data_IF_100384654167
#
_entry.id   IF_100384654167
#
_cell.length_a   1.000
_cell.length_b   1.000
_cell.length_c   1.000
_cell.angle_alpha   90.00
_cell.angle_beta   90.00
_cell.angle_gamma   90.00
#
_symmetry.space_group_name_H-M   'P 1'
#
loop_
_entity.id
_entity.type
_entity.pdbx_description
1 polymer ?
#
# COMPACT_ATOMS: atom_id res chain seq x y z
N UNK A 1 -10.22 20.51 1.58
CA UNK A 1 -9.88 19.51 2.24
C UNK A 1 -8.47 18.75 2.22
N UNK A 2 -7.40 18.66 2.46
CA UNK A 2 -6.11 19.01 1.83
C UNK A 2 -5.45 17.39 2.66
N UNK A 3 -5.20 16.47 1.58
CA UNK A 3 -3.73 15.48 1.99
C UNK A 3 -2.79 15.80 2.03
N UNK A 4 -2.11 15.48 3.62
CA UNK A 4 -0.82 15.41 4.11
C UNK A 4 0.32 14.61 3.31
N UNK A 5 0.00 15.05 2.15
CA UNK A 5 1.60 14.28 1.67
C UNK A 5 2.70 14.83 2.66
N UNK A 6 4.01 13.80 3.24
CA UNK A 6 5.08 14.10 3.26
C UNK A 6 5.76 14.50 1.71
N UNK A 7 6.31 15.88 2.73
CA UNK A 7 7.26 16.78 1.87
C UNK A 7 8.45 16.11 1.35
N UNK A 8 9.29 15.96 0.62
CA UNK A 8 10.30 15.45 0.39
C UNK A 8 11.05 16.75 0.00
N UNK A 9 12.42 16.80 0.27
CA UNK A 9 13.45 17.83 -0.04
C UNK A 9 13.55 18.50 -1.75
N UNK A 10 13.10 18.08 -2.59
CA UNK A 10 12.49 18.70 -3.83
C UNK A 10 11.06 19.52 -4.05
N UNK A 11 10.42 18.90 -3.13
CA UNK A 11 9.06 19.15 -3.51
C UNK A 11 8.48 20.12 -2.93
N UNK A 12 9.46 20.28 -1.55
CA UNK A 12 9.48 21.78 -0.57
C UNK A 12 9.99 22.88 -1.30
N UNK A 13 11.54 22.60 -2.10
CA UNK A 13 11.80 24.07 -2.28
C UNK A 13 11.06 24.33 -3.92
N UNK A 14 10.44 23.52 -4.46
CA UNK A 14 9.41 24.20 -5.88
C UNK A 14 7.84 24.64 -5.40
N UNK A 15 7.65 24.02 -4.16
CA UNK A 15 5.89 24.63 -3.59
C UNK A 15 5.99 25.42 -2.74
N UNK A 16 7.42 26.27 -2.11
CA UNK A 16 7.33 27.20 -1.15
C UNK A 16 7.35 28.75 -1.55
N UNK A 17 6.16 29.68 -1.22
CA UNK A 17 6.35 30.66 -1.53
C UNK A 17 5.62 31.87 0.11
N UNK A 18 6.47 32.79 0.08
CA UNK A 18 6.66 33.61 1.13
C UNK A 18 5.45 35.04 0.55
N UNK A 19 4.17 34.98 1.49
CA UNK A 19 3.64 36.60 0.60
C UNK A 19 3.90 37.60 1.82
N UNK A 20 3.93 38.18 1.94
CA UNK A 20 4.91 39.32 0.58
C UNK A 20 6.08 39.01 -0.01
N UNK A 21 6.46 38.93 -1.07
CA UNK A 21 7.83 38.31 -1.61
C UNK A 21 8.79 38.45 -0.65
N UNK A 22 9.64 37.67 0.13
CA UNK A 22 10.85 38.07 0.61
C UNK A 22 11.70 37.26 0.15
N UNK A 23 12.98 37.92 -0.30
CA UNK A 23 14.56 36.85 -0.84
C UNK A 23 14.76 36.60 0.90
N UNK A 24 15.60 35.11 0.48
CA UNK A 24 15.89 34.39 1.46
C UNK A 24 16.37 33.54 0.83
N UNK A 25 17.40 32.90 2.20
CA UNK A 25 17.86 31.19 2.31
C UNK A 25 17.18 30.26 2.65
N UNK A 26 17.22 29.00 2.17
CA UNK A 26 16.12 27.84 2.15
C UNK A 26 17.54 26.91 2.89
N UNK A 27 17.61 26.52 4.39
CA UNK A 27 18.47 25.40 4.38
C UNK A 27 17.35 24.30 5.51
N UNK A 28 17.83 22.92 5.19
CA UNK A 28 16.79 22.08 6.10
C UNK A 28 18.14 22.36 7.17
N UNK A 29 17.55 21.78 8.58
CA UNK A 29 18.27 22.04 9.63
C UNK A 29 17.86 20.57 10.18
N UNK A 30 17.01 19.50 9.54
CA UNK A 30 16.95 18.23 9.69
C UNK A 30 15.83 17.33 9.15
N UNK A 31 15.60 16.16 8.59
CA UNK A 31 14.58 15.53 7.67
C UNK A 31 13.19 16.28 7.32
N UNK A 32 12.70 17.03 8.73
CA UNK A 32 11.69 17.10 8.91
C UNK A 32 11.02 18.90 8.87
N UNK A 33 12.62 19.88 9.37
CA UNK A 33 12.65 20.93 10.01
C UNK A 33 13.28 21.59 8.56
N UNK A 34 12.51 22.69 8.10
CA UNK A 34 12.88 23.55 6.95
C UNK A 34 12.94 25.25 7.65
N UNK A 35 14.20 25.43 8.02
CA UNK A 35 15.10 27.22 8.02
C UNK A 35 15.01 27.85 6.60
N UNK A 36 14.04 28.81 7.30
CA UNK A 36 14.20 30.08 6.17
C UNK A 36 14.72 31.23 6.55
N UNK A 37 15.86 31.69 5.99
CA UNK A 37 17.02 33.12 6.87
C UNK A 37 16.33 34.22 5.62
N UNK A 38 15.53 35.29 6.16
CA UNK A 38 15.30 36.09 4.78
C UNK A 38 17.16 37.04 5.17
N UNK A 39 16.91 37.39 3.75
CA UNK A 39 17.95 38.70 4.03
C UNK A 39 18.01 40.03 4.20
N UNK A 40 16.96 40.22 4.39
CA UNK A 40 16.05 41.47 5.22
C UNK A 40 14.68 41.49 5.74
N UNK A 41 15.45 41.89 6.72
CA UNK A 41 14.15 41.60 8.15
C UNK A 41 12.85 42.85 7.82
N UNK A 42 11.88 42.64 7.52
CA UNK A 42 10.72 43.39 7.40
C UNK A 42 10.72 43.00 8.74
N UNK A 43 10.65 44.75 10.07
CA UNK A 43 10.01 44.40 11.27
C UNK A 43 8.94 44.64 11.20
N UNK A 44 7.44 43.22 11.76
CA UNK A 44 6.28 43.86 11.94
C UNK A 44 5.41 43.32 10.58
N UNK A 45 5.47 42.85 9.33
CA UNK A 45 5.11 42.00 8.58
C UNK A 45 4.41 41.23 8.35
N UNK A 46 2.79 40.78 8.64
CA UNK A 46 1.88 39.46 8.78
C UNK A 46 2.93 38.68 7.26
N UNK A 47 2.81 37.15 7.43
CA UNK A 47 3.22 36.60 6.28
C UNK A 47 2.44 35.32 6.36
N UNK A 48 2.48 34.77 4.81
CA UNK A 48 1.75 33.97 4.41
C UNK A 48 2.57 32.51 3.86
N UNK A 49 2.62 31.26 4.65
CA UNK A 49 3.28 30.72 3.37
C UNK A 49 2.75 29.96 3.30
N UNK A 50 2.39 29.42 2.14
CA UNK A 50 1.79 28.88 1.01
C UNK A 50 2.70 26.94 0.58
N UNK A 51 2.49 26.19 1.09
CA UNK A 51 3.15 24.74 1.01
C UNK A 51 2.45 23.93 0.40
N UNK A 52 2.51 23.85 -0.93
CA UNK A 52 1.82 22.39 -1.82
C UNK A 52 0.48 22.97 -1.91
N UNK A 53 0.37 24.40 -2.13
CA UNK A 53 -1.30 24.90 -2.14
C UNK A 53 -2.38 25.21 -0.86
N UNK A 54 -1.31 25.19 0.23
CA UNK A 54 -2.01 25.26 2.02
C UNK A 54 -1.22 26.06 2.40
N UNK A 55 -1.97 26.75 2.70
CA UNK A 55 -1.59 28.29 4.03
C UNK A 55 -1.81 27.97 4.99
N UNK A 56 -0.17 28.22 5.81
CA UNK A 56 0.36 28.23 6.99
C UNK A 56 0.36 29.57 7.78
N UNK A 57 -0.89 30.22 8.93
CA UNK A 57 -0.45 31.38 9.16
C UNK A 57 0.48 31.53 10.23
N UNK A 58 1.46 32.30 10.11
CA UNK A 58 2.48 32.45 11.13
C UNK A 58 2.87 34.02 11.44
N UNK A 59 2.71 34.24 12.83
CA UNK A 59 3.15 35.66 13.54
C UNK A 59 5.45 35.34 13.70
N UNK A 60 5.74 36.39 13.52
CA UNK A 60 7.30 36.35 14.29
C UNK A 60 6.93 37.19 15.37
N UNK A 61 6.96 36.37 16.37
CA UNK A 61 7.82 36.85 17.56
C UNK A 61 9.16 37.00 17.81
N UNK A 62 9.29 38.40 18.37
CA UNK A 62 10.41 39.43 18.35
C UNK A 62 11.56 38.09 18.71
N UNK A 63 12.55 38.80 17.37
CA UNK A 63 14.43 38.51 18.42
C UNK A 63 15.03 37.61 17.47
N UNK A 64 14.45 36.62 16.71
CA UNK A 64 15.10 35.65 16.30
C UNK A 64 15.41 35.96 14.62
N UNK A 65 16.76 35.52 14.31
CA UNK A 65 16.82 36.24 12.34
C UNK A 65 15.84 34.93 11.74
N UNK A 66 15.25 33.70 11.95
CA UNK A 66 15.12 32.89 11.33
C UNK A 66 13.74 32.56 11.79
N UNK A 67 13.28 31.71 10.30
CA UNK A 67 12.01 31.25 10.81
C UNK A 67 12.41 29.52 10.51
N UNK A 68 11.70 28.54 11.54
CA UNK A 68 11.87 27.48 11.64
C UNK A 68 10.21 26.94 11.22
N UNK A 69 9.82 26.30 10.03
CA UNK A 69 8.78 25.16 9.63
C UNK A 69 8.85 24.13 10.01
N UNK A 70 7.99 23.50 11.13
CA UNK A 70 8.13 21.91 11.23
C UNK A 70 7.02 21.64 10.48
N UNK A 71 6.91 20.37 9.52
CA UNK A 71 6.03 19.51 8.81
C UNK A 71 5.16 19.10 9.78
N UNK A 72 3.90 19.73 9.98
CA UNK A 72 3.04 19.23 11.12
C UNK A 72 3.40 17.58 11.63
N UNK A 73 3.73 17.31 12.91
CA UNK A 73 4.05 15.99 13.56
C UNK A 73 4.41 15.03 12.45
N UNK A 74 5.39 14.12 12.15
CA UNK A 74 5.92 13.54 11.33
C UNK A 74 5.39 12.03 12.78
N UNK A 75 4.68 11.31 12.01
CA UNK A 75 4.50 10.06 13.14
C UNK A 75 5.95 9.57 13.29
N UNK A 76 5.73 9.31 14.62
CA UNK A 76 7.24 9.31 15.48
C UNK A 76 8.18 7.75 14.80
N UNK A 77 7.72 7.23 14.57
CA UNK A 77 8.33 5.84 14.20
C UNK A 77 8.67 5.22 12.31
N UNK A 78 9.84 5.83 11.58
CA UNK A 78 10.13 5.17 10.15
C UNK A 78 11.11 4.43 10.78
N UNK A 79 10.56 2.69 10.70
CA UNK A 79 11.21 1.56 10.51
C UNK A 79 12.64 1.98 9.25
N UNK A 80 13.86 2.23 9.88
CA UNK A 80 15.02 2.01 9.24
C UNK A 80 15.10 0.78 8.34
N UNK A 81 15.79 1.12 6.81
CA UNK A 81 15.73 0.47 5.89
C UNK A 81 16.83 -0.74 5.89
N UNK A 82 16.06 -2.30 5.55
CA UNK A 82 17.65 -3.46 5.53
C UNK A 82 17.25 -4.32 6.85
N UNK A 83 16.83 -4.43 7.55
CA UNK A 83 16.58 -5.41 8.34
C UNK A 83 16.45 -6.55 7.96
N UNK A 84 17.18 -7.35 8.02
CA UNK A 84 17.17 -8.72 7.70
C UNK A 84 15.90 -9.62 7.61
N UNK A 85 15.21 -9.39 8.53
CA UNK A 85 14.00 -10.00 9.14
C UNK A 85 12.75 -8.50 9.59
N UNK A 86 11.77 -8.59 9.46
CA UNK A 86 10.63 -7.67 9.44
C UNK A 86 9.31 -9.10 10.23
N UNK A 87 8.37 -8.68 10.82
CA UNK A 87 7.36 -9.01 11.36
C UNK A 87 5.97 -8.37 11.00
N UNK A 88 5.32 -8.30 9.91
CA UNK A 88 4.34 -7.85 9.31
C UNK A 88 3.31 -8.57 9.01
N UNK A 89 2.08 -8.11 9.54
CA UNK A 89 0.51 -8.86 9.26
C UNK A 89 0.19 -9.25 7.64
N UNK A 90 0.38 -9.84 6.74
CA UNK A 90 -0.11 -9.72 5.24
C UNK A 90 -1.51 -10.06 5.51
N UNK A 91 -2.43 -9.18 5.04
CA UNK A 91 -3.89 -9.59 5.30
C UNK A 91 -4.31 -10.05 3.75
N UNK A 92 -5.26 -11.50 3.71
CA UNK A 92 -5.81 -11.78 2.97
C UNK A 92 -7.23 -11.38 2.83
N UNK A 93 -7.90 -10.63 1.91
CA UNK A 93 -9.06 -10.02 1.67
C UNK A 93 -9.49 -10.97 0.26
N UNK A 94 -10.80 -11.36 -0.06
CA UNK A 94 -11.20 -12.12 -1.13
C UNK A 94 -12.79 -10.99 -1.55
N UNK A 95 -14.15 -11.53 -1.20
CA UNK A 95 -15.10 -10.42 -1.41
C UNK A 95 -14.81 -9.79 -0.02
N UNK A 96 -15.57 -8.42 -0.69
CA UNK A 96 -15.81 -7.50 0.13
C UNK A 96 -17.53 -7.18 -0.33
N UNK A 97 -18.40 -8.07 0.01
CA UNK A 97 -19.75 -8.22 0.29
C UNK A 97 -20.62 -9.24 1.59
N UNK A 98 -22.05 -8.88 1.15
CA UNK A 98 -22.65 -9.46 1.81
C UNK A 98 -22.84 -10.61 0.90
N UNK A 99 -22.19 -12.12 1.90
CA UNK A 99 -22.79 -13.42 0.99
C UNK A 99 -24.15 -13.40 0.33
N UNK A 100 -24.09 -13.57 -1.05
CA UNK A 100 -25.98 -13.33 -1.77
C UNK A 100 -26.17 -15.27 -1.29
N UNK A 101 -25.53 -16.27 -1.21
CA UNK A 101 -25.89 -17.28 -0.69
C UNK A 101 -25.68 -17.95 0.19
N UNK A 102 -26.67 -18.12 1.41
CA UNK A 102 -26.20 -18.38 2.93
C UNK A 102 -25.33 -20.14 2.53
N UNK A 103 -26.34 -21.23 2.09
CA UNK A 103 -25.72 -22.18 1.72
C UNK A 103 -24.31 -21.88 0.89
N UNK A 104 -23.31 -21.51 0.18
CA UNK A 104 -22.10 -20.92 -0.33
C UNK A 104 -21.35 -20.64 0.77
N UNK A 105 -21.04 -21.73 1.70
CA UNK A 105 -19.79 -21.60 2.89
C UNK A 105 -18.71 -21.39 2.49
N UNK A 106 -18.31 -21.53 1.47
CA UNK A 106 -16.80 -21.27 1.31
C UNK A 106 -16.85 -19.49 0.54
N UNK A 107 -17.67 -19.58 -0.27
CA UNK A 107 -18.79 -17.72 -0.52
C UNK A 107 -18.49 -17.16 0.87
N UNK A 108 -19.37 -17.64 1.68
CA UNK A 108 -19.21 -16.98 3.44
C UNK A 108 -17.90 -16.96 3.53
N UNK A 109 -17.08 -17.80 3.31
CA UNK A 109 -15.38 -18.05 4.55
C UNK A 109 -14.28 -16.87 3.90
N UNK A 110 -15.01 -16.41 2.81
CA UNK A 110 -14.23 -15.37 1.44
C UNK A 110 -15.26 -13.91 1.66
N UNK A 111 -15.96 -13.66 2.43
CA UNK A 111 -16.39 -12.87 2.21
C UNK A 111 -16.64 -11.98 3.37
N UNK A 112 -15.48 -10.35 3.40
CA UNK A 112 -16.25 -9.95 4.56
C UNK A 112 -17.11 -8.55 4.35
N UNK A 113 -18.27 -8.27 5.02
CA UNK A 113 -19.17 -7.44 4.90
C UNK A 113 -18.61 -5.78 4.72
N UNK A 114 -19.01 -5.08 3.79
CA UNK A 114 -18.69 -3.89 3.99
C UNK A 114 -18.90 -2.91 4.99
N UNK A 115 -19.78 -3.27 5.69
CA UNK A 115 -19.69 -2.93 7.25
C UNK A 115 -18.57 -3.07 8.04
N UNK A 116 -17.83 -4.73 7.83
CA UNK A 116 -17.25 -4.95 9.04
C UNK A 116 -15.65 -4.96 8.38
N UNK A 117 -15.52 -4.35 7.13
CA UNK A 117 -14.48 -3.94 6.72
C UNK A 117 -14.04 -2.71 6.85
N UNK A 118 -15.22 -2.05 6.93
CA UNK A 118 -15.13 -0.04 6.93
C UNK A 118 -14.54 -0.66 8.43
N UNK A 119 -15.04 -1.41 9.45
CA UNK A 119 -14.79 -0.81 11.29
C UNK A 119 -13.79 -1.46 11.16
N UNK A 120 -12.80 -2.86 10.19
CA UNK A 120 -11.44 -3.01 10.37
C UNK A 120 -10.25 -1.98 9.95
N UNK A 121 -10.99 -0.98 8.89
CA UNK A 121 -10.11 -0.50 8.27
C UNK A 121 -9.95 0.62 9.63
N UNK A 122 -10.67 1.45 9.67
CA UNK A 122 -11.23 2.59 11.01
C UNK A 122 -10.42 1.90 12.39
N UNK A 123 -10.29 0.38 12.97
CA UNK A 123 -9.46 0.24 13.76
C UNK A 123 -8.13 0.21 13.80
N UNK A 124 -7.37 -0.05 12.31
CA UNK A 124 -6.43 -0.32 11.75
C UNK A 124 -5.87 1.32 11.74
N UNK A 125 -6.64 2.27 11.73
CA UNK A 125 -6.47 3.69 11.78
C UNK A 125 -5.97 4.10 12.79
N UNK A 126 -7.18 3.72 13.76
CA UNK A 126 -7.54 4.15 15.10
C UNK A 126 -6.31 3.72 16.12
N UNK A 127 -5.92 2.51 15.58
CA UNK A 127 -4.68 1.74 16.52
C UNK A 127 -2.97 2.21 15.90
N UNK A 128 -2.80 3.26 14.80
CA UNK A 128 -1.70 3.12 14.39
C UNK A 128 -1.01 2.45 13.28
N UNK A 129 -1.68 1.53 12.57
CA UNK A 129 -1.43 1.11 12.06
C UNK A 129 -1.02 1.82 10.09
N UNK A 130 -0.02 1.66 9.62
CA UNK A 130 0.19 1.94 8.70
C UNK A 130 0.06 1.01 7.04
N UNK A 131 -0.87 0.82 6.41
CA UNK A 131 -1.35 0.24 5.29
C UNK A 131 0.14 0.25 4.04
N UNK A 132 0.60 -0.71 3.91
CA UNK A 132 1.78 -0.72 2.54
C UNK A 132 1.12 -1.60 1.67
N UNK A 133 2.15 -1.11 0.77
CA UNK A 133 1.80 -2.64 -0.31
C UNK A 133 2.83 -4.24 -0.37
N UNK A 134 2.69 -4.93 -1.19
CA UNK A 134 4.39 -5.53 -0.92
C UNK A 134 5.36 -4.87 -1.77
N UNK A 135 5.26 -4.24 -2.66
CA UNK A 135 6.45 -3.59 -3.01
C UNK A 135 6.75 -2.70 -1.87
N UNK A 136 6.20 -2.35 -1.19
CA UNK A 136 6.71 -1.38 -0.09
C UNK A 136 7.40 -2.26 0.57
N UNK A 137 7.57 -3.34 1.61
CA UNK A 137 7.83 -4.24 2.13
C UNK A 137 9.01 -5.02 1.51
N UNK A 138 9.14 -5.02 0.10
CA UNK A 138 10.25 -5.53 -0.49
C UNK A 138 11.59 -4.99 -0.70
N UNK A 139 11.14 -3.49 -0.80
CA UNK A 139 11.93 -2.23 -0.90
C UNK A 139 12.49 -2.26 0.34
N UNK A 140 11.83 -2.51 1.60
CA UNK A 140 12.07 -2.00 2.96
C UNK A 140 13.55 -3.22 3.36
N UNK A 141 12.73 -4.43 2.86
CA UNK A 141 14.12 -5.51 3.30
C UNK A 141 15.06 -5.56 2.21
N UNK A 142 15.33 -4.80 0.84
CA UNK A 142 16.13 -5.02 -0.20
C UNK A 142 17.22 -3.36 0.93
N UNK A 143 16.72 -3.09 1.63
CA UNK A 143 17.49 -1.80 1.75
C UNK A 143 17.16 -0.59 1.09
N UNK A 144 16.43 -0.70 0.42
CA UNK A 144 15.97 0.72 -0.35
C UNK A 144 15.04 1.69 0.04
N UNK A 145 14.47 1.43 0.89
CA UNK A 145 13.35 2.38 1.87
C UNK A 145 12.53 2.06 3.19
N UNK A 146 12.36 3.00 3.96
CA UNK A 146 11.78 2.78 5.07
C UNK A 146 10.45 2.65 5.10
N UNK A 147 9.98 1.79 6.13
CA UNK A 147 8.48 2.09 6.56
C UNK A 147 8.07 2.83 7.51
N UNK A 148 6.85 3.37 7.45
CA UNK A 148 6.03 3.63 8.68
C UNK A 148 6.28 2.97 10.01
N UNK A 149 5.77 2.41 11.45
CA UNK A 149 5.63 2.02 11.86
C UNK A 149 4.18 1.14 11.99
N UNK A 150 4.38 -0.18 12.74
CA UNK A 150 3.22 -0.91 12.67
C UNK A 150 2.87 -0.95 11.35
N UNK A 151 3.49 -1.52 10.33
CA UNK A 151 2.97 -1.77 8.90
C UNK A 151 2.31 -2.92 8.90
N UNK A 152 1.13 -2.51 8.11
CA UNK A 152 0.57 -4.46 7.97
C UNK A 152 0.41 -3.88 6.10
N UNK A 153 -0.06 -5.38 5.22
CA UNK A 153 0.11 -5.23 4.06
C UNK A 153 -1.45 -5.63 3.94
N UNK A 154 -2.21 -5.16 3.20
CA UNK A 154 -3.48 -5.41 2.43
C UNK A 154 -3.56 -6.05 1.20
N UNK A 155 -4.22 -7.23 1.38
CA UNK A 155 -4.22 -7.77 -0.02
C UNK A 155 -5.47 -8.48 -0.55
N UNK A 156 -5.79 -8.43 -1.54
CA UNK A 156 -7.34 -9.07 -2.62
C UNK A 156 -6.68 -9.62 -3.46
N UNK A 157 -7.36 -10.83 -3.44
CA UNK A 157 -7.11 -11.91 -4.27
C UNK A 157 -8.45 -12.00 -5.61
N UNK A 158 -8.32 -12.46 -6.30
CA UNK A 158 -9.07 -12.19 -7.80
C UNK A 158 -9.93 -11.74 -8.60
N UNK A 159 -9.43 -10.34 -8.26
CA UNK A 159 -10.03 -9.20 -9.20
C UNK A 159 -11.35 -8.74 -9.25
N UNK A 160 -12.23 -9.41 -8.13
CA UNK A 160 -13.77 -9.20 -8.10
C UNK A 160 -14.36 -7.32 -8.26
N UNK A 161 -15.31 -7.62 -8.75
CA UNK A 161 -15.36 -6.56 -9.00
C UNK A 161 -15.95 -5.50 -7.87
N UNK A 162 -15.83 -6.29 -6.65
CA UNK A 162 -16.59 -5.16 -5.28
C UNK A 162 -15.00 -4.99 -4.94
N UNK A 163 -13.88 -5.35 -5.07
CA UNK A 163 -12.67 -4.16 -4.42
C UNK A 163 -12.82 -3.11 -4.96
N UNK A 164 -13.66 -2.63 -6.51
CA UNK A 164 -13.27 -1.60 -6.90
C UNK A 164 -14.81 -0.86 -6.11
N UNK A 165 -15.89 -1.78 -6.28
CA UNK A 165 -16.79 -1.01 -6.04
C UNK A 165 -17.27 -0.52 -4.24
N UNK A 166 -16.44 -1.27 -3.46
CA UNK A 166 -16.64 -1.21 -1.99
C UNK A 166 -15.57 -1.04 -1.21
N UNK A 167 -14.23 -1.70 -1.55
CA UNK A 167 -13.05 -1.66 -1.12
C UNK A 167 -12.17 -0.89 -1.65
N UNK A 168 -11.85 -0.04 -2.38
CA UNK A 168 -11.39 1.05 -2.92
C UNK A 168 -11.60 2.32 -2.18
N UNK A 169 -13.51 2.78 -2.57
CA UNK A 169 -14.01 4.05 -1.81
C UNK A 169 -13.49 4.04 0.14
N UNK A 170 -13.40 3.03 0.51
CA UNK A 170 -12.82 2.71 1.98
C UNK A 170 -11.21 3.48 1.91
N UNK A 171 -10.94 2.44 1.15
CA UNK A 171 -9.25 2.63 1.31
C UNK A 171 -8.87 4.36 0.76
N UNK A 172 -9.64 4.85 -0.31
CA UNK A 172 -9.43 5.98 -0.36
C UNK A 172 -9.77 7.13 0.91
N UNK A 173 -10.62 6.60 1.57
CA UNK A 173 -11.30 7.43 2.97
C UNK A 173 -10.60 7.48 3.84
N UNK A 174 -9.22 6.66 4.00
CA UNK A 174 -8.24 6.44 5.14
C UNK A 174 -6.82 6.89 4.08
N UNK A 175 -6.80 6.98 3.19
CA UNK A 175 -5.78 7.22 2.64
C UNK A 175 -4.79 5.46 2.60
N UNK A 176 -5.29 4.85 2.46
CA UNK A 176 -4.70 3.27 2.74
C UNK A 176 -4.31 2.97 1.49
N UNK A 177 -2.73 2.43 1.43
CA UNK A 177 -2.44 1.51 -0.04
C UNK A 177 -3.04 0.12 0.53
N UNK A 178 -2.50 -0.76 -0.64
CA UNK A 178 -2.81 -2.59 -0.59
C UNK A 178 -2.21 -2.76 -1.69
N UNK A 179 -2.46 -4.30 -2.17
CA UNK A 179 -1.95 -4.72 -3.18
C UNK A 179 -3.32 -5.76 -3.66
N UNK A 180 -3.73 -5.31 -5.20
CA UNK A 180 -4.96 -6.16 -5.64
C UNK A 180 -3.98 -7.19 -6.52
N UNK A 181 -4.48 -8.27 -6.69
CA UNK A 181 -4.33 -9.74 -7.23
C UNK A 181 -4.92 -10.22 -8.09
N UNK A 182 -4.76 -9.99 -9.45
CA UNK A 182 -5.84 -9.57 -10.98
C UNK A 182 -5.63 -10.92 -11.03
N UNK A 183 -7.00 -11.75 -11.58
CA UNK A 183 -6.52 -12.70 -12.61
C UNK A 183 -6.98 -12.11 -13.72
N UNK A 184 -5.80 -12.44 -14.84
CA UNK A 184 -5.81 -11.25 -15.87
C UNK A 184 -7.02 -11.79 -16.86
N UNK A 185 -7.54 -13.12 -17.15
CA UNK A 185 -8.82 -13.63 -17.80
C UNK A 185 -9.53 -13.17 -17.50
N UNK A 186 -9.94 -12.67 -16.16
CA UNK A 186 -11.36 -12.47 -15.74
C UNK A 186 -11.60 -11.10 -15.93
N UNK A 187 -10.61 -10.49 -16.44
CA UNK A 187 -10.63 -8.64 -16.40
C UNK A 187 -11.75 -8.47 -17.30
N UNK A 188 -13.32 -7.99 -16.91
CA UNK A 188 -14.20 -7.83 -17.67
C UNK A 188 -15.08 -8.71 -17.77
N UNK A 189 -14.67 -9.91 -16.93
CA UNK A 189 -15.94 -10.95 -16.86
C UNK A 189 -16.86 -10.36 -15.64
N UNK A 190 -18.39 -10.94 -15.91
CA UNK A 190 -19.03 -10.61 -14.84
C UNK A 190 -18.66 -10.91 -13.09
N UNK A 191 -18.88 -9.80 -12.85
CA UNK A 191 -18.42 -9.74 -11.26
C UNK A 191 -17.00 -9.63 -10.61
N UNK A 192 -16.21 -9.47 -11.79
CA UNK A 192 -14.73 -8.99 -12.00
C UNK A 192 -14.36 -7.49 -12.52
N UNK A 193 -13.76 -6.86 -12.04
CA UNK A 193 -13.20 -5.56 -12.58
C UNK A 193 -13.20 -5.58 -13.97
N UNK A 194 -13.80 -4.30 -14.23
CA UNK A 194 -12.97 -4.31 -15.86
C UNK A 194 -11.72 -3.46 -15.76
N UNK A 195 -11.02 -3.36 -17.52
CA UNK A 195 -10.00 -2.99 -17.67
C UNK A 195 -9.83 -1.10 -16.86
N UNK A 196 -11.10 -0.28 -17.40
CA UNK A 196 -11.11 0.78 -17.07
C UNK A 196 -11.07 0.97 -15.11
N UNK A 197 -11.65 -0.12 -14.74
CA UNK A 197 -11.48 -0.37 -13.16
C UNK A 197 -10.30 -0.40 -12.23
N UNK A 198 -9.68 -1.69 -12.97
CA UNK A 198 -8.02 -2.17 -12.81
C UNK A 198 -7.23 -0.50 -12.68
N UNK A 199 -7.56 0.38 -14.04
CA UNK A 199 -6.56 1.09 -14.22
C UNK A 199 -6.73 2.51 -13.49
N UNK A 200 -7.80 2.35 -12.70
CA UNK A 200 -8.25 3.20 -11.61
C UNK A 200 -7.93 3.13 -10.54
N UNK A 201 -7.96 2.00 -10.18
CA UNK A 201 -7.50 1.48 -8.61
C UNK A 201 -5.92 1.53 -9.03
N UNK A 202 -5.03 1.09 -9.82
CA UNK A 202 -3.61 1.47 -9.69
C UNK A 202 -3.24 3.21 -9.82
N UNK A 203 -3.89 4.07 -10.08
CA UNK A 203 -3.86 5.82 -10.42
C UNK A 203 -4.29 5.95 -9.10
N UNK A 204 -4.78 5.20 -7.64
CA UNK A 204 -5.39 5.23 -7.00
C UNK A 204 -4.35 5.46 -5.69
N UNK A 205 -3.18 4.26 -6.20
CA UNK A 205 -1.94 4.22 -5.55
C UNK A 205 -2.17 2.65 -5.26
N UNK A 206 -2.81 1.88 -5.36
CA UNK A 206 -3.34 0.41 -5.08
C UNK A 206 -2.37 -0.21 -6.08
N UNK A 207 -1.57 -0.61 -5.55
CA UNK A 207 -0.25 -1.90 -6.17
C UNK A 207 -1.08 -3.27 -6.78
N UNK A 208 -1.27 -3.37 -8.09
CA UNK A 208 -1.96 -4.36 -9.14
C UNK A 208 -0.95 -5.37 -9.23
N UNK A 209 -0.65 -6.32 -8.46
CA UNK A 209 -0.24 -7.62 -8.77
C UNK A 209 -0.83 -8.98 -9.61
N UNK A 210 -0.12 -9.91 -10.02
CA UNK A 210 -0.67 -11.11 -10.99
C UNK A 210 -0.90 -12.17 -10.39
N UNK A 211 -2.47 -13.10 -10.59
CA UNK A 211 -2.71 -13.87 -10.18
C UNK A 211 -3.22 -15.24 -11.27
N UNK A 212 -2.27 -15.23 -11.96
CA UNK A 212 -2.10 -15.68 -13.08
C UNK A 212 -3.04 -15.49 -14.69
N UNK A 213 -3.42 -16.69 -15.30
CA UNK A 213 -3.90 -15.98 -16.42
C UNK A 213 -5.59 -16.37 -16.26
N UNK A 214 -5.85 -17.49 -15.55
CA UNK A 214 -6.75 -18.77 -15.30
C UNK A 214 -6.78 -19.43 -13.51
N UNK A 215 -6.88 -18.52 -12.62
CA UNK A 215 -6.29 -18.69 -11.48
C UNK A 215 -5.98 -20.60 -11.49
N UNK A 216 -5.18 -20.86 -12.33
CA UNK A 216 -4.82 -22.32 -12.09
C UNK A 216 -3.94 -22.47 -10.79
N UNK A 217 -4.27 -24.33 -10.43
CA UNK A 217 -3.25 -24.63 -9.63
C UNK A 217 -1.77 -25.23 -10.28
N UNK A 218 -1.19 -24.04 -9.76
CA UNK A 218 0.00 -24.22 -10.47
C UNK A 218 0.94 -25.74 -10.54
N UNK A 219 0.87 -25.92 -9.11
CA UNK A 219 1.77 -27.30 -8.47
C UNK A 219 1.28 -28.54 -9.62
N UNK A 220 0.11 -28.42 -10.33
CA UNK A 220 0.24 -29.57 -11.12
C UNK A 220 -0.14 -29.32 -12.78
N UNK A 221 0.64 -28.17 -13.16
CA UNK A 221 0.70 -27.76 -14.42
C UNK A 221 2.37 -28.43 -14.65
N UNK A 222 2.23 -28.77 -16.23
CA UNK A 222 3.55 -28.93 -16.65
C UNK A 222 4.26 -27.51 -16.33
N UNK A 223 6.16 -27.62 -16.91
CA UNK A 223 6.72 -26.35 -16.50
C UNK A 223 5.91 -25.62 -17.87
N UNK A 224 6.12 -26.02 -19.13
CA UNK A 224 5.62 -24.52 -19.88
C UNK A 224 4.31 -24.23 -19.67
N UNK A 225 3.04 -24.89 -18.98
CA UNK A 225 2.00 -24.45 -18.69
C UNK A 225 2.25 -23.20 -17.49
N UNK A 226 2.84 -23.80 -16.55
CA UNK A 226 3.40 -22.90 -15.54
C UNK A 226 3.64 -21.21 -15.98
N UNK A 227 4.74 -21.39 -16.82
CA UNK A 227 5.70 -20.34 -17.78
C UNK A 227 4.07 -19.49 -18.36
N UNK A 228 3.26 -20.10 -18.95
CA UNK A 228 2.81 -19.15 -19.83
C UNK A 228 1.52 -18.51 -19.09
N UNK A 229 0.78 -19.14 -17.75
CA UNK A 229 0.43 -18.86 -16.47
C UNK A 229 0.90 -17.61 -15.97
N UNK A 230 2.21 -17.50 -16.17
CA UNK A 230 3.32 -16.12 -15.13
C UNK A 230 3.44 -15.30 -16.12
N UNK A 231 3.75 -15.60 -17.18
CA UNK A 231 4.50 -14.30 -18.37
C UNK A 231 3.54 -13.80 -18.97
N UNK A 232 2.21 -14.71 -19.69
CA UNK A 232 1.22 -13.76 -20.51
C UNK A 232 0.34 -13.15 -18.83
N UNK A 233 0.02 -13.56 -17.90
CA UNK A 233 -0.53 -12.74 -17.11
C UNK A 233 -0.02 -11.31 -16.71
N UNK A 234 1.57 -11.58 -16.70
CA UNK A 234 1.91 -10.55 -16.12
C UNK A 234 2.07 -9.34 -17.46
N UNK A 235 2.05 -10.12 -18.43
CA UNK A 235 2.68 -8.89 -19.67
C UNK A 235 0.57 -8.77 -20.43
N UNK A 236 -0.20 -9.13 -19.76
CA UNK A 236 -1.22 -8.69 -19.85
C UNK A 236 -1.87 -7.24 -19.14
N UNK A 237 -1.36 -7.40 -18.02
CA UNK A 237 -1.67 -6.32 -16.96
C UNK A 237 -0.51 -5.19 -16.99
N UNK A 238 0.92 -5.57 -17.52
CA UNK A 238 2.05 -4.62 -17.87
C UNK A 238 1.29 -3.67 -19.42
N UNK A 239 0.57 -4.40 -19.99
CA UNK A 239 0.24 -3.52 -21.25
C UNK A 239 -1.03 -2.38 -20.53
N UNK A 240 -1.83 -3.12 -19.82
CA UNK A 240 -3.13 -2.37 -19.76
C UNK A 240 -2.57 -1.50 -18.52
N UNK A 241 -1.65 -1.38 -17.37
CA UNK A 241 -1.45 0.00 -16.99
C UNK A 241 -0.05 0.47 -16.74
N UNK A 242 0.36 0.26 -18.33
CA UNK A 242 1.52 1.12 -18.85
C UNK A 242 3.14 1.06 -18.27
N UNK A 243 3.33 0.06 -17.09
CA UNK A 243 4.25 -0.25 -15.86
C UNK A 243 4.37 -1.43 -15.51
N UNK A 244 5.57 -1.68 -15.22
CA UNK A 244 6.21 -3.19 -14.62
C UNK A 244 4.96 -4.17 -13.64
N UNK A 245 4.68 -5.00 -13.99
CA UNK A 245 3.65 -5.72 -12.46
C UNK A 245 4.87 -6.77 -11.94
N UNK A 246 5.05 -6.13 -10.67
CA UNK A 246 6.32 -6.84 -10.11
C UNK A 246 5.45 -8.08 -8.53
N UNK A 247 4.78 -7.82 -8.30
CA UNK A 247 3.95 -8.91 -7.41
C UNK A 247 3.22 -9.89 -7.58
N UNK A 248 2.72 -11.07 -7.38
CA UNK A 248 2.41 -12.24 -7.54
C UNK A 248 1.63 -12.85 -6.77
N UNK A 249 0.64 -13.50 -6.91
CA UNK A 249 -0.13 -14.67 -5.48
C UNK A 249 -0.73 -15.94 -6.07
N UNK A 250 -0.04 -17.30 -5.73
CA UNK A 250 -0.56 -18.24 -6.23
C UNK A 250 -1.66 -18.76 -5.62
N UNK A 251 -2.44 -19.07 -6.73
CA UNK A 251 -3.95 -19.42 -6.66
C UNK A 251 -4.22 -20.61 -5.41
N UNK A 252 -5.11 -20.00 -5.14
CA UNK A 252 -5.42 -21.10 -3.41
C UNK A 252 -4.36 -21.71 -3.04
N UNK A 253 -2.97 -20.74 -3.09
CA UNK A 253 -1.60 -21.13 -2.08
C UNK A 253 -1.47 -22.40 -2.89
N UNK A 254 -1.58 -22.69 -3.69
CA UNK A 254 -0.78 -24.57 -4.43
C UNK A 254 0.61 -23.56 -5.48
N UNK A 255 1.06 -24.15 -4.74
CA UNK A 255 2.99 -24.14 -5.24
C UNK A 255 3.70 -25.29 -5.10
N UNK A 256 4.73 -25.52 -5.55
CA UNK A 256 5.99 -26.32 -5.25
C UNK A 256 7.29 -25.40 -5.72
N UNK A 257 8.11 -26.00 -5.00
CA UNK A 257 9.88 -25.28 -5.24
C UNK A 257 9.95 -25.39 -6.68
N UNK A 258 9.54 -25.76 -8.09
CA UNK A 258 9.83 -25.36 -9.09
C UNK A 258 9.34 -24.29 -9.48
N UNK A 259 7.43 -23.95 -9.03
CA UNK A 259 6.55 -23.15 -9.49
C UNK A 259 7.82 -21.76 -8.84
N UNK A 260 8.23 -21.61 -7.37
CA UNK A 260 8.48 -20.46 -6.89
C UNK A 260 9.69 -20.33 -7.84
N UNK A 261 10.99 -21.00 -7.98
CA UNK A 261 11.38 -20.70 -8.85
C UNK A 261 11.52 -20.05 -10.05
N UNK A 262 10.12 -20.47 -11.26
CA UNK A 262 9.59 -20.40 -12.56
C UNK A 262 8.64 -18.40 -12.13
N UNK A 263 8.18 -18.20 -10.75
CA UNK A 263 7.95 -17.20 -10.81
C UNK A 263 9.12 -16.00 -10.42
N UNK A 264 10.18 -16.11 -9.83
CA UNK A 264 11.23 -15.65 -9.97
C UNK A 264 12.48 -15.61 -10.99
N UNK A 265 11.97 -16.34 -12.05
CA UNK A 265 12.75 -16.21 -13.49
C UNK A 265 11.29 -15.36 -13.97
N UNK A 266 10.17 -15.66 -13.80
CA UNK A 266 9.73 -14.37 -14.65
C UNK A 266 9.88 -13.18 -14.43
N UNK A 267 10.74 -12.66 -13.40
CA UNK A 267 11.26 -11.59 -12.84
C UNK A 267 9.86 -11.20 -11.98
N UNK A 268 9.24 -11.85 -11.06
CA UNK A 268 8.27 -10.89 -9.72
C UNK A 268 9.60 -10.33 -8.78
N UNK A 269 9.20 -9.76 -8.40
CA UNK A 269 10.00 -9.26 -7.09
C UNK A 269 9.37 -9.88 -5.79
N UNK A 270 8.42 -10.23 -5.59
CA UNK A 270 7.57 -11.17 -4.68
C UNK A 270 6.62 -11.80 -4.55
N UNK A 271 6.36 -13.15 -3.73
CA UNK A 271 4.99 -13.77 -4.19
C UNK A 271 4.40 -13.93 -2.43
N UNK A 272 3.31 -14.30 -2.38
CA UNK A 272 2.66 -14.56 -1.49
C UNK A 272 1.55 -15.35 -1.51
N UNK A 273 1.25 -16.30 -0.47
CA UNK A 273 1.03 -17.97 0.04
C UNK A 273 0.08 -17.56 0.95
N UNK A 274 -0.64 -18.81 0.81
CA UNK A 274 -1.86 -18.93 1.97
C UNK A 274 -1.37 -19.77 3.14
N UNK A 275 -0.50 -20.19 3.52
CA UNK A 275 0.70 -20.18 4.61
C UNK A 275 0.52 -19.32 5.73
N UNK A 276 0.17 -19.58 6.74
CA UNK A 276 0.14 -18.76 8.01
C UNK A 276 1.70 -18.59 8.37
N UNK A 277 1.56 -17.08 8.74
CA UNK A 277 3.10 -16.59 9.12
C UNK A 277 2.60 -14.87 9.23
N UNK A 278 3.87 -14.34 10.42
CA UNK A 278 4.16 -13.12 10.56
C UNK A 278 5.56 -12.32 9.93
N UNK A 279 6.06 -13.21 10.04
CA UNK A 279 7.75 -13.20 9.89
C UNK A 279 8.17 -13.18 8.36
N UNK A 280 9.19 -12.03 7.62
CA UNK A 280 9.04 -12.24 6.36
C UNK A 280 10.66 -11.49 6.91
N UNK A 281 11.41 -12.56 5.12
CA UNK A 281 12.63 -12.10 5.12
C UNK A 281 13.08 -11.72 3.21
N UNK A 282 14.26 -11.32 2.90
CA UNK A 282 14.45 -11.18 1.24
C UNK A 282 14.53 -12.47 1.28
N UNK A 283 14.90 -13.15 1.81
CA UNK A 283 15.31 -15.07 0.94
C UNK A 283 14.06 -15.81 0.68
N UNK A 284 12.73 -15.29 1.65
CA UNK A 284 11.38 -16.23 1.63
C UNK A 284 10.24 -15.23 1.08
N UNK A 285 10.89 -14.03 -0.09
CA UNK A 285 9.75 -13.02 -0.40
C UNK A 285 9.46 -13.70 -1.82
N UNK A 286 9.39 -14.92 -2.12
CA UNK A 286 8.72 -15.50 -2.75
C UNK A 286 7.61 -16.68 -2.75
N UNK A 287 7.57 -16.74 -1.20
CA UNK A 287 6.62 -17.72 -0.64
C UNK A 287 6.32 -17.02 0.71
N UNK A 288 5.80 -16.04 0.72
CA UNK A 288 5.28 -14.61 2.00
C UNK A 288 4.02 -15.20 2.64
N UNK A 289 4.35 -15.75 3.62
CA UNK A 289 2.94 -16.02 4.81
C UNK A 289 2.12 -15.22 4.53
N UNK A 290 1.27 -15.07 4.56
CA UNK A 290 -0.45 -14.43 4.94
C UNK A 290 -1.17 -14.97 6.03
N UNK A 291 -2.18 -13.89 7.01
CA UNK A 291 -2.95 -14.11 7.79
C UNK A 291 -4.81 -14.07 6.89
N UNK A 292 -5.41 -15.00 7.04
CA UNK A 292 -6.59 -14.85 6.01
C UNK A 292 -7.45 -14.00 7.04
N UNK A 293 -8.20 -12.80 6.44
CA UNK A 293 -9.37 -12.92 7.21
C UNK A 293 -10.73 -13.03 6.85
N UNK A 294 -11.52 -13.77 7.49
CA UNK A 294 -12.52 -14.94 7.13
C UNK A 294 -13.98 -13.71 7.74
N UNK A 295 -15.11 -14.67 6.64
CA UNK A 295 -16.61 -14.28 6.89
C UNK A 295 -16.53 -14.45 8.33
N UNK A 296 -17.16 -13.60 9.17
CA UNK A 296 -17.61 -13.56 10.32
C UNK A 296 -16.83 -13.48 11.10
N UNK A 297 -15.40 -13.30 11.28
CA UNK A 297 -14.87 -12.77 12.01
C UNK A 297 -14.83 -11.66 12.85
N UNK A 298 -15.02 -11.33 14.04
CA UNK A 298 -15.57 -10.27 14.56
C UNK A 298 -14.10 -8.78 14.73
N UNK A 299 -14.33 -7.90 14.86
CA UNK A 299 -13.50 -7.16 15.05
C UNK A 299 -12.19 -7.40 15.99
N UNK A 300 -12.64 -7.74 17.33
CA UNK A 300 -11.67 -8.04 18.62
C UNK A 300 -10.71 -9.04 18.13
N UNK A 301 -11.57 -10.28 17.26
CA UNK A 301 -10.62 -11.61 16.93
C UNK A 301 -9.60 -10.34 15.28
N UNK A 302 -10.23 -9.97 14.80
CA UNK A 302 -9.06 -9.12 13.91
C UNK A 302 -8.26 -8.49 14.61
N UNK A 303 -8.52 -7.71 15.48
CA UNK A 303 -7.76 -6.79 16.43
C UNK A 303 -6.70 -8.17 17.07
N UNK A 304 -6.84 -8.86 17.11
CA UNK A 304 -5.92 -9.82 17.69
C UNK A 304 -5.10 -10.70 17.19
N UNK A 305 -5.45 -10.94 16.01
CA UNK A 305 -4.59 -11.56 15.08
C UNK A 305 -3.71 -10.60 14.30
N UNK A 306 -4.24 -9.71 14.23
CA UNK A 306 -3.30 -8.04 13.47
C UNK A 306 -2.15 -7.84 14.66
N UNK A 307 -2.62 -7.72 16.17
CA UNK A 307 -1.75 -7.22 16.68
C UNK A 307 -0.47 -8.20 17.61
N UNK A 308 -0.81 -9.39 17.10
CA UNK A 308 0.16 -10.70 17.09
C UNK A 308 1.77 -10.32 16.36
N UNK A 309 1.66 -9.92 15.71
CA UNK A 309 2.65 -9.61 14.41
C UNK A 309 3.60 -8.59 15.42
N UNK A 310 3.18 -7.65 16.11
CA UNK A 310 3.99 -6.59 16.24
C UNK A 310 4.83 -7.02 17.75
#
# INVERSE_FOLDING_TARGET
MASSQPMNHPSVETSFAIQPRVEGRLAWRDDVTLDFEPFRLAYATAYQVDVSGRSVRGVPLSGRRHWSFTTVSGPADVLAPGAGAINVPILTYHYIRVNPDRFDRMGFALSVTPTDFAAQMDWLRDSGYHPISTADLYAFLKGARGLPSKPVVLTFDDGYADFYTTALPILRSHDFRATAYVVSGFVGWPGYMTAAQVLEADRSGIEIGSHTVNHSNLARLSYGAVRSQLVDSKLFLERLLGHPVVAFCYPSGKFNSTVAWQVADAGFSDATTTMFGYRHTLADRYIWTRLRVSGGESRDQFAIAVSTAS
#
